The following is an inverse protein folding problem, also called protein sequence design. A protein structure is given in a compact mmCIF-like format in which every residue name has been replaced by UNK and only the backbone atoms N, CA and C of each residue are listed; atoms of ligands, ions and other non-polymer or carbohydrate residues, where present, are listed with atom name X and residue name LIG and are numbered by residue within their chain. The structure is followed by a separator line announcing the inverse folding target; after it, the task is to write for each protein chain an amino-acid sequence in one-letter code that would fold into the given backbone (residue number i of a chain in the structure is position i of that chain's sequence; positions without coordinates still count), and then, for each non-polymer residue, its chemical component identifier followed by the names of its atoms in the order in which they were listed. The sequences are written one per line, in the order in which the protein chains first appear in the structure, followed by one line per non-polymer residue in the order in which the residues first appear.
data_IF_051749818029
#
_entry.id   IF_051749818029
#
_cell.length_a   1.000
_cell.length_b   1.000
_cell.length_c   1.000
_cell.angle_alpha   90.00
_cell.angle_beta   90.00
_cell.angle_gamma   90.00
#
_symmetry.space_group_name_H-M   'P 1'
#
loop_
_entity.id
_entity.type
_entity.pdbx_description
1 polymer ?
#
# COMPACT_ATOMS: atom_id res chain seq x y z
N UNK A 1 -72.89 -32.94 -9.32
CA UNK A 1 -71.43 -32.35 -9.07
C UNK A 1 -70.35 -32.58 -9.57
N UNK A 2 -70.34 -33.34 -10.85
CA UNK A 2 -68.49 -33.57 -11.38
C UNK A 2 -68.30 -32.44 -12.02
N UNK A 3 -68.80 -31.28 -12.75
CA UNK A 3 -68.54 -29.98 -13.17
C UNK A 3 -68.56 -28.97 -11.77
N UNK A 4 -68.96 -28.90 -10.50
CA UNK A 4 -68.71 -28.09 -9.19
C UNK A 4 -67.04 -28.19 -9.07
N UNK A 5 -66.54 -29.73 -9.01
CA UNK A 5 -65.27 -29.66 -8.75
C UNK A 5 -64.27 -29.21 -9.81
N UNK A 6 -64.70 -29.35 -10.81
CA UNK A 6 -64.10 -29.18 -12.13
C UNK A 6 -63.35 -27.36 -12.00
N UNK A 7 -64.70 -26.59 -11.50
CA UNK A 7 -64.38 -25.33 -11.47
C UNK A 7 -63.76 -24.77 -10.16
N UNK A 8 -64.07 -25.64 -8.88
CA UNK A 8 -63.06 -25.14 -7.48
C UNK A 8 -61.73 -25.61 -7.85
N UNK A 9 -61.64 -26.56 -8.87
CA UNK A 9 -59.72 -26.93 -8.61
C UNK A 9 -58.98 -26.26 -9.79
N UNK A 10 -60.27 -25.13 -10.96
CA UNK A 10 -59.66 -24.50 -11.54
C UNK A 10 -58.74 -22.81 -11.17
N UNK A 11 -60.53 -22.61 -10.12
CA UNK A 11 -60.29 -21.77 -9.06
C UNK A 11 -58.47 -22.09 -8.57
N UNK A 12 -58.53 -23.00 -7.93
CA UNK A 12 -57.97 -23.34 -6.60
C UNK A 12 -56.43 -23.31 -7.34
N UNK A 13 -56.42 -23.41 -8.59
CA UNK A 13 -55.01 -23.32 -9.24
C UNK A 13 -54.53 -21.63 -9.75
N UNK A 14 -55.75 -21.23 -9.94
CA UNK A 14 -55.55 -19.64 -10.72
C UNK A 14 -55.16 -19.14 -9.53
N UNK A 15 -55.47 -19.27 -8.17
CA UNK A 15 -54.83 -18.51 -7.16
C UNK A 15 -53.36 -18.41 -6.10
N UNK A 16 -52.51 -19.90 -6.97
CA UNK A 16 -51.13 -19.92 -6.62
C UNK A 16 -50.85 -19.25 -7.28
N UNK A 17 -50.91 -18.44 -8.53
CA UNK A 17 -49.59 -18.19 -9.10
C UNK A 17 -49.64 -16.56 -8.80
N UNK A 18 -50.14 -16.11 -7.51
CA UNK A 18 -49.71 -15.00 -6.94
C UNK A 18 -48.84 -14.89 -5.87
N UNK A 19 -48.06 -15.82 -5.92
CA UNK A 19 -46.87 -15.97 -5.17
C UNK A 19 -46.18 -15.23 -4.71
N UNK A 20 -46.46 -14.04 -4.10
CA UNK A 20 -45.34 -13.56 -2.96
C UNK A 20 -43.69 -13.97 -3.56
N UNK A 21 -43.25 -13.15 -4.71
CA UNK A 21 -41.64 -12.90 -4.91
C UNK A 21 -41.26 -12.21 -3.37
N UNK A 22 -42.16 -11.09 -3.29
CA UNK A 22 -41.69 -10.54 -1.74
C UNK A 22 -41.44 -10.81 -0.55
N UNK A 23 -42.00 -12.10 -0.72
CA UNK A 23 -41.51 -12.75 0.76
C UNK A 23 -40.51 -13.81 0.55
N UNK A 24 -40.03 -14.03 -0.49
CA UNK A 24 -38.68 -15.03 -0.77
C UNK A 24 -37.44 -14.04 -1.15
N UNK A 25 -37.79 -12.53 -1.05
CA UNK A 25 -36.53 -11.96 -0.53
C UNK A 25 -36.45 -11.42 0.24
N UNK A 26 -36.76 -12.20 1.37
CA UNK A 26 -36.21 -12.06 2.45
C UNK A 26 -33.62 -12.01 2.36
N UNK A 27 -33.70 -10.52 2.53
CA UNK A 27 -32.49 -10.22 2.76
C UNK A 27 -31.92 -11.03 3.69
N UNK A 28 -30.71 -11.89 3.53
CA UNK A 28 -30.71 -12.88 4.53
C UNK A 28 -29.65 -12.19 5.64
N UNK A 29 -30.09 -11.41 6.71
CA UNK A 29 -29.31 -10.87 7.84
C UNK A 29 -27.64 -11.38 8.13
N UNK A 30 -27.41 -12.52 7.41
CA UNK A 30 -26.21 -12.98 7.38
C UNK A 30 -25.21 -12.80 6.18
N UNK A 31 -25.83 -12.66 4.69
CA UNK A 31 -24.84 -12.43 4.24
C UNK A 31 -24.51 -10.97 3.94
N UNK A 32 -23.17 -10.98 4.19
CA UNK A 32 -22.75 -9.56 4.38
C UNK A 32 -23.60 -8.42 3.44
N UNK A 33 -24.50 -7.69 4.07
CA UNK A 33 -24.90 -6.78 2.52
C UNK A 33 -23.75 -5.33 2.87
N UNK A 34 -23.35 -5.03 1.75
CA UNK A 34 -21.88 -4.56 1.61
C UNK A 34 -22.80 -3.03 2.12
N UNK A 35 -24.19 -2.47 2.30
CA UNK A 35 -24.87 -1.36 2.68
C UNK A 35 -25.00 -1.56 4.31
N UNK A 36 -25.23 -2.57 4.68
CA UNK A 36 -24.91 -3.04 6.36
C UNK A 36 -23.76 -2.46 6.72
N UNK A 37 -22.69 -3.27 6.17
CA UNK A 37 -21.48 -2.54 6.56
C UNK A 37 -20.90 -1.35 6.58
N UNK A 38 -21.41 -0.93 5.85
CA UNK A 38 -20.73 0.41 5.64
C UNK A 38 -21.83 1.80 6.39
N UNK A 39 -22.78 1.14 6.90
CA UNK A 39 -24.04 2.28 7.53
C UNK A 39 -23.95 3.22 8.56
N UNK A 40 -22.68 2.39 8.94
CA UNK A 40 -21.71 3.39 9.99
C UNK A 40 -20.44 3.47 9.72
N UNK A 41 -19.49 4.37 10.63
CA UNK A 41 -18.38 4.58 10.61
C UNK A 41 -17.71 3.50 11.82
N UNK A 42 -18.26 3.12 12.65
CA UNK A 42 -17.49 1.89 13.39
C UNK A 42 -17.15 0.74 12.55
N UNK A 43 -18.68 0.17 11.77
CA UNK A 43 -18.39 -0.67 10.70
C UNK A 43 -17.86 -0.89 9.75
N UNK A 44 -18.35 0.22 9.07
CA UNK A 44 -17.28 0.62 8.14
C UNK A 44 -15.83 0.96 8.13
N UNK A 45 -15.16 1.09 9.42
CA UNK A 45 -13.98 0.94 9.85
C UNK A 45 -13.38 -0.13 9.83
N UNK A 46 -14.14 -1.76 10.25
CA UNK A 46 -13.69 -2.69 10.20
C UNK A 46 -13.05 -3.46 8.87
N UNK A 47 -14.17 -2.67 7.43
CA UNK A 47 -14.18 -3.28 6.49
C UNK A 47 -13.02 -2.45 5.50
N UNK A 48 -12.52 -1.28 6.37
CA UNK A 48 -11.21 -0.65 5.84
C UNK A 48 -10.13 -0.89 6.50
N UNK A 49 -10.40 -1.58 7.78
CA UNK A 49 -8.83 -2.38 8.53
C UNK A 49 -8.84 -3.83 8.37
N UNK A 50 -9.65 -4.14 7.40
CA UNK A 50 -9.41 -5.66 6.22
C UNK A 50 -8.08 -5.25 5.14
N UNK A 51 -8.82 -4.17 4.55
CA UNK A 51 -8.18 -3.99 3.37
C UNK A 51 -6.05 -3.37 4.44
N UNK A 52 -6.45 -2.81 5.02
CA UNK A 52 -5.05 -2.58 6.06
C UNK A 52 -4.52 -4.00 6.19
N UNK A 53 -5.31 -4.98 6.14
CA UNK A 53 -4.51 -6.37 6.86
C UNK A 53 -3.50 -6.99 5.44
N UNK A 54 -4.36 -6.68 4.76
CA UNK A 54 -3.20 -7.14 3.83
C UNK A 54 -1.54 -6.88 3.51
N UNK A 55 -1.30 -5.56 3.92
CA UNK A 55 0.10 -5.13 4.12
C UNK A 55 0.79 -6.17 5.93
N UNK A 56 0.22 -7.24 6.27
CA UNK A 56 0.41 -8.44 7.39
C UNK A 56 0.82 -9.32 6.41
N UNK A 57 0.14 -9.49 5.44
CA UNK A 57 0.41 -10.80 4.99
C UNK A 57 1.96 -11.01 4.14
N UNK A 58 2.05 -12.90 3.96
CA UNK A 58 3.23 -12.78 4.12
C UNK A 58 3.85 -12.49 2.28
N UNK A 59 2.77 -12.54 1.38
CA UNK A 59 2.90 -11.92 0.15
C UNK A 59 3.57 -10.39 0.11
N UNK A 60 3.17 -9.52 1.36
CA UNK A 60 3.83 -7.82 1.40
C UNK A 60 5.06 -8.06 2.12
N UNK A 61 4.98 -8.51 3.14
CA UNK A 61 5.80 -8.48 4.13
C UNK A 61 7.05 -9.14 4.05
N UNK A 62 7.18 -10.07 3.24
CA UNK A 62 8.23 -11.00 2.77
C UNK A 62 8.68 -11.12 1.82
N UNK A 63 7.93 -11.22 0.28
CA UNK A 63 8.20 -10.82 -0.63
C UNK A 63 7.78 -9.61 -1.44
N UNK A 64 7.05 -8.72 -1.60
CA UNK A 64 6.98 -7.53 -2.08
C UNK A 64 8.07 -6.39 -1.78
N UNK A 65 7.78 -6.39 -0.31
CA UNK A 65 8.63 -5.38 0.25
C UNK A 65 10.18 -5.64 0.82
N UNK A 66 10.30 -7.04 0.55
CA UNK A 66 11.59 -7.37 0.84
C UNK A 66 12.84 -7.96 0.09
N UNK A 67 12.06 -8.83 -0.83
CA UNK A 67 12.64 -9.87 -1.80
C UNK A 67 12.79 -9.22 -2.75
N UNK A 68 11.63 -8.60 -3.31
CA UNK A 68 11.36 -7.98 -4.84
C UNK A 68 12.31 -6.66 -5.12
N UNK A 69 12.06 -5.71 -3.75
CA UNK A 69 12.81 -4.68 -4.22
C UNK A 69 14.39 -4.53 -4.09
N UNK A 70 14.82 -5.59 -4.03
CA UNK A 70 16.47 -6.30 -3.74
C UNK A 70 16.58 -5.44 -5.38
N UNK A 71 17.74 -5.82 -5.54
CA UNK A 71 18.52 -5.68 -6.99
C UNK A 71 18.65 -4.32 -7.61
N UNK A 72 18.82 -3.57 -6.90
CA UNK A 72 18.89 -2.14 -6.98
C UNK A 72 20.29 -1.60 -7.03
N UNK A 73 20.86 -0.13 -7.30
CA UNK A 73 22.55 0.35 -7.11
C UNK A 73 22.31 0.39 -5.28
N UNK A 74 21.28 0.27 -5.08
CA UNK A 74 21.26 0.77 -3.57
C UNK A 74 21.54 -1.04 -2.58
N UNK A 75 20.42 -1.49 -3.12
CA UNK A 75 20.17 -3.26 -2.28
C UNK A 75 20.22 -4.44 -3.12
N UNK A 76 20.88 -4.96 -2.38
CA UNK A 76 21.64 -6.74 -3.31
C UNK A 76 20.60 -7.32 -2.26
N UNK A 77 20.26 -8.73 -2.75
CA UNK A 77 20.35 -10.09 -1.75
C UNK A 77 21.29 -10.05 -1.15
N UNK A 78 21.41 -11.19 -0.05
CA UNK A 78 21.96 -11.91 0.87
C UNK A 78 23.10 -12.49 -0.23
N UNK A 79 24.16 -11.92 0.15
CA UNK A 79 25.55 -12.83 -0.89
C UNK A 79 26.16 -13.75 0.29
N UNK A 80 25.90 -14.67 0.09
CA UNK A 80 26.71 -16.06 1.04
C UNK A 80 27.64 -16.82 0.17
N UNK A 81 26.99 -16.78 -0.92
CA UNK A 81 28.02 -17.51 -1.80
C UNK A 81 27.92 -16.88 -3.44
N UNK A 82 28.64 -16.48 -4.41
CA UNK A 82 28.10 -16.34 -5.40
C UNK A 82 26.73 -16.74 -6.25
N UNK A 83 26.72 -17.82 -6.28
CA UNK A 83 25.21 -18.60 -7.33
C UNK A 83 23.91 -17.97 -6.04
N UNK A 84 23.66 -17.19 -5.15
CA UNK A 84 22.25 -17.20 -4.37
C UNK A 84 21.53 -16.48 -5.34
N UNK A 85 21.24 -16.36 -6.20
CA UNK A 85 20.81 -15.21 -7.40
C UNK A 85 19.42 -16.65 -8.02
N UNK A 86 20.16 -17.53 -8.29
CA UNK A 86 19.25 -18.31 -8.88
C UNK A 86 18.33 -19.70 -8.22
N UNK A 87 18.81 -19.64 -6.80
CA UNK A 87 18.13 -20.89 -5.74
C UNK A 87 17.59 -19.95 -4.57
N UNK A 88 17.64 -18.81 -4.41
CA UNK A 88 16.72 -17.99 -3.71
C UNK A 88 15.31 -17.43 -4.39
N UNK A 89 14.79 -16.80 -3.15
CA UNK A 89 13.79 -15.99 -3.91
C UNK A 89 14.02 -15.19 -4.46
N UNK A 90 15.02 -13.96 -4.57
CA UNK A 90 15.46 -13.04 -5.61
C UNK A 90 15.90 -13.72 -7.07
N UNK A 91 15.87 -15.34 -6.88
CA UNK A 91 15.56 -16.15 -8.72
C UNK A 91 14.22 -15.84 -8.90
N UNK A 92 13.69 -14.76 -8.63
CA UNK A 92 12.41 -13.97 -9.21
C UNK A 92 12.64 -13.22 -10.95
N UNK A 93 13.54 -12.41 -10.19
CA UNK A 93 14.07 -11.57 -11.32
C UNK A 93 14.90 -12.59 -12.02
N UNK A 94 15.49 -13.27 -12.04
CA UNK A 94 15.84 -14.48 -13.20
C UNK A 94 15.10 -15.79 -13.34
N UNK A 95 13.59 -15.07 -13.54
CA UNK A 95 12.48 -16.14 -14.36
C UNK A 95 12.20 -17.57 -13.81
N UNK A 96 13.23 -17.57 -12.14
CA UNK A 96 13.14 -18.94 -12.34
C UNK A 96 11.38 -19.70 -11.80
N UNK A 97 11.31 -20.74 -12.52
CA UNK A 97 9.60 -21.24 -12.35
C UNK A 97 9.60 -21.21 -11.14
N UNK A 98 10.44 -22.03 -10.15
CA UNK A 98 10.30 -22.52 -8.76
C UNK A 98 9.73 -21.48 -7.58
N UNK A 99 9.47 -20.07 -8.16
CA UNK A 99 8.85 -18.81 -7.79
C UNK A 99 7.33 -18.29 -8.55
N UNK A 100 7.22 -18.88 -9.60
CA UNK A 100 6.41 -18.29 -9.67
C UNK A 100 4.69 -18.18 -9.20
N UNK A 101 5.37 -19.42 -8.01
CA UNK A 101 3.73 -19.42 -7.19
C UNK A 101 3.85 -18.17 -6.27
N UNK A 102 5.15 -17.79 -5.70
CA UNK A 102 4.89 -16.30 -4.71
C UNK A 102 4.46 -15.12 -5.54
N UNK A 103 4.87 -15.22 -7.26
CA UNK A 103 4.47 -13.95 -7.81
C UNK A 103 3.21 -14.05 -7.97
N UNK A 104 2.59 -15.39 -8.40
CA UNK A 104 1.07 -15.51 -8.74
C UNK A 104 -0.27 -15.24 -7.19
N UNK A 105 0.90 -15.79 -5.87
CA UNK A 105 -0.25 -15.11 -4.73
C UNK A 105 0.31 -13.62 -4.47
N UNK A 106 1.37 -13.21 -4.90
CA UNK A 106 1.58 -11.38 -4.80
C UNK A 106 0.26 -10.99 -5.57
N UNK A 107 0.26 -11.30 -6.66
CA UNK A 107 -1.15 -10.81 -7.65
C UNK A 107 -2.00 -10.85 -7.24
N UNK A 108 -2.71 -12.17 -7.08
CA UNK A 108 -3.90 -12.15 -6.18
C UNK A 108 -4.19 -11.51 -5.01
N UNK A 109 -3.17 -11.49 -4.47
CA UNK A 109 -3.96 -10.38 -2.51
C UNK A 109 -3.79 -9.28 -2.94
N UNK A 110 -2.83 -8.75 -4.05
CA UNK A 110 -2.86 -7.17 -4.59
C UNK A 110 -4.30 -6.92 -5.07
N UNK A 111 -4.82 -7.98 -5.84
CA UNK A 111 -6.00 -8.20 -6.34
C UNK A 111 -7.29 -7.96 -5.68
N UNK A 112 -7.37 -8.77 -4.81
CA UNK A 112 -8.11 -8.66 -3.49
C UNK A 112 -8.04 -7.66 -2.80
N UNK A 113 -7.21 -7.17 -2.24
CA UNK A 113 -6.85 -5.58 -1.40
C UNK A 113 -7.33 -4.49 -2.71
N UNK A 114 -7.42 -4.69 -3.59
CA UNK A 114 -8.19 -3.45 -4.62
C UNK A 114 -9.66 -3.80 -4.91
N UNK A 115 -10.09 -4.95 -5.15
CA UNK A 115 -11.24 -5.00 -4.75
C UNK A 115 -11.95 -4.82 -3.56
N UNK A 116 -11.28 -5.18 -2.22
CA UNK A 116 -12.03 -4.65 -1.30
C UNK A 116 -11.86 -3.56 -0.65
N UNK A 117 -10.98 -2.46 -1.18
CA UNK A 117 -10.87 -1.05 -1.40
C UNK A 117 -12.11 -0.44 -2.07
N UNK A 118 -12.37 -1.21 -3.47
CA UNK A 118 -13.27 -0.98 -4.55
C UNK A 118 -14.82 -0.69 -3.68
N UNK A 119 -15.13 -1.91 -3.07
CA UNK A 119 -16.33 -2.03 -1.78
C UNK A 119 -16.35 -1.69 -0.71
N UNK A 120 -15.26 -0.77 -0.12
CA UNK A 120 -15.62 0.20 0.89
C UNK A 120 -15.32 1.22 0.45
N UNK A 121 -15.46 1.94 -1.00
CA UNK A 121 -15.63 2.95 -1.49
C UNK A 121 -17.11 3.43 -1.52
N UNK A 122 -17.53 1.79 -2.46
CA UNK A 122 -18.66 2.04 -2.85
C UNK A 122 -20.01 1.84 -1.89
N UNK A 123 -19.61 0.83 -0.54
CA UNK A 123 -20.22 1.12 0.38
C UNK A 123 -20.32 2.16 1.40
N UNK A 124 -19.75 3.08 1.52
CA UNK A 124 -19.20 4.23 2.40
C UNK A 124 -20.17 5.14 1.43
N UNK A 125 -19.91 5.49 -0.07
CA UNK A 125 -20.49 6.27 -0.73
C UNK A 125 -22.28 5.91 -1.28
N UNK A 126 -22.44 5.18 -1.21
CA UNK A 126 -23.97 4.74 -1.17
C UNK A 126 -24.73 4.69 0.48
N UNK A 127 -24.08 4.92 1.47
CA UNK A 127 -24.56 5.27 2.73
C UNK A 127 -25.43 6.32 3.24
N UNK A 128 -26.21 6.65 4.00
CA UNK A 128 -26.34 7.47 4.48
C UNK A 128 -25.80 8.56 5.50
N UNK A 129 -24.79 8.13 6.14
CA UNK A 129 -24.09 8.74 6.87
C UNK A 129 -23.05 9.60 6.25
N UNK A 130 -22.30 8.74 5.21
CA UNK A 130 -21.04 9.59 3.90
C UNK A 130 -22.14 10.51 3.26
N UNK A 131 -23.44 10.64 3.08
CA UNK A 131 -24.24 11.47 2.25
C UNK A 131 -24.65 12.37 2.92
N UNK A 132 -24.75 12.59 4.51
CA UNK A 132 -25.27 13.55 5.60
C UNK A 132 -23.87 14.61 5.71
N UNK A 133 -22.80 13.81 5.28
CA UNK A 133 -21.74 14.42 5.40
C UNK A 133 -20.59 14.42 6.96
N UNK A 134 -20.85 12.44 7.70
CA UNK A 134 -20.37 12.34 8.53
C UNK A 134 -19.08 12.46 8.29
N UNK A 135 -18.25 12.92 9.07
CA UNK A 135 -16.53 13.51 9.20
C UNK A 135 -15.93 12.01 9.23
N UNK A 136 -15.98 11.08 10.43
CA UNK A 136 -15.55 9.71 10.17
C UNK A 136 -15.91 8.91 9.03
N UNK A 137 -16.85 8.90 8.28
CA UNK A 137 -17.52 8.38 7.00
C UNK A 137 -16.21 9.10 5.67
N UNK A 138 -16.59 10.23 5.88
CA UNK A 138 -15.62 10.77 4.60
C UNK A 138 -13.89 10.44 4.95
N UNK A 139 -13.62 10.37 6.32
CA UNK A 139 -12.13 10.04 6.41
C UNK A 139 -12.11 8.67 6.01
N UNK A 140 -12.60 7.46 6.70
CA UNK A 140 -13.02 5.99 5.77
C UNK A 140 -12.72 5.87 4.76
N UNK A 141 -13.82 6.75 3.63
CA UNK A 141 -13.97 7.28 2.43
C UNK A 141 -12.59 7.45 1.48
N UNK A 142 -11.43 8.69 2.10
CA UNK A 142 -10.71 9.28 1.81
C UNK A 142 -9.75 7.76 2.09
N UNK A 143 -9.57 6.90 3.25
CA UNK A 143 -8.41 6.15 3.56
C UNK A 143 -8.77 4.97 2.26
N UNK A 144 -9.73 4.66 2.43
CA UNK A 144 -9.79 3.29 1.29
C UNK A 144 -9.38 3.52 -0.14
N UNK A 145 -9.81 5.19 -0.99
CA UNK A 145 -9.16 5.50 -2.03
C UNK A 145 -8.08 5.76 -1.80
N UNK A 146 -7.10 6.04 -0.82
CA UNK A 146 -5.24 6.05 -0.44
C UNK A 146 -4.97 4.61 -0.83
N UNK A 147 -5.83 3.80 0.35
CA UNK A 147 -5.15 2.39 -0.15
C UNK A 147 -5.77 2.21 -1.36
N UNK A 148 -6.30 1.79 -2.18
CA UNK A 148 -6.51 1.66 -3.80
C UNK A 148 -5.34 1.92 -4.55
N UNK A 149 -5.62 3.33 -4.26
CA UNK A 149 -4.29 4.23 -4.73
C UNK A 149 -2.54 3.43 -4.80
N UNK A 150 -2.65 2.93 -3.38
CA UNK A 150 -1.34 2.50 -2.86
C UNK A 150 -0.88 1.19 -3.58
N UNK A 151 -1.87 0.10 -3.63
CA UNK A 151 -2.09 -1.07 -3.97
C UNK A 151 -1.94 -1.17 -5.50
N UNK A 152 -2.32 0.09 -6.34
CA UNK A 152 -2.24 -0.20 -7.79
C UNK A 152 -0.52 0.60 -7.78
N UNK A 153 -0.15 1.43 -7.07
CA UNK A 153 1.22 1.80 -7.34
C UNK A 153 2.03 0.94 -7.24
N UNK A 154 1.66 -0.25 -6.48
CA UNK A 154 2.65 -1.51 -5.99
C UNK A 154 2.25 -2.11 -6.98
N UNK A 155 1.06 -2.63 -7.54
CA UNK A 155 1.19 -3.44 -8.90
C UNK A 155 2.08 -2.58 -10.16
N UNK A 156 1.94 -1.43 -10.22
CA UNK A 156 2.57 -0.72 -11.81
C UNK A 156 3.69 -0.89 -11.57
N UNK A 157 4.40 -0.56 -10.15
CA UNK A 157 5.99 -1.07 -10.09
C UNK A 157 5.91 -1.95 -10.73
N UNK A 158 5.39 -3.36 -9.79
CA UNK A 158 6.19 -4.77 -10.25
C UNK A 158 5.50 -5.68 -11.23
N UNK A 159 4.43 -4.72 -11.95
CA UNK A 159 3.85 -5.63 -13.29
C UNK A 159 3.75 -4.55 -14.50
N UNK A 160 4.02 -3.70 -14.20
CA UNK A 160 4.02 -2.58 -15.53
C UNK A 160 1.86 -2.15 -15.39
N UNK A 161 1.82 -2.24 -17.02
CA UNK A 161 0.66 -2.39 -17.06
C UNK A 161 -0.34 -3.44 -16.78
N UNK A 162 -1.34 -3.17 -16.15
CA UNK A 162 -2.48 -4.10 -15.51
C UNK A 162 -3.57 -3.91 -15.70
N UNK A 163 -4.55 -4.81 -15.45
CA UNK A 163 -6.17 -4.47 -15.21
C UNK A 163 -6.55 -3.30 -14.34
N UNK A 164 -7.22 -2.57 -14.94
CA UNK A 164 -7.84 -1.37 -13.84
C UNK A 164 -9.16 -0.92 -13.65
N UNK A 165 -9.60 -1.32 -12.17
CA UNK A 165 -11.12 -1.18 -12.19
C UNK A 165 -11.28 -0.46 -11.00
N UNK A 166 -12.25 0.77 -10.93
CA UNK A 166 -12.45 1.38 -10.11
C UNK A 166 -13.97 0.59 -8.68
N UNK A 167 -14.54 0.12 -10.06
CA UNK A 167 -15.92 -0.67 -9.12
C UNK A 167 -15.25 -2.23 -8.59
N UNK A 168 -16.35 -2.58 -8.35
CA UNK A 168 -16.07 -4.23 -7.50
C UNK A 168 -16.41 -5.41 -8.33
N UNK A 169 -15.61 -6.04 -8.47
CA UNK A 169 -15.78 -7.31 -8.98
C UNK A 169 -16.63 -8.09 -9.76
N UNK A 170 -17.98 -7.52 -8.15
CA UNK A 170 -19.04 -8.29 -8.11
C UNK A 170 -19.93 -8.00 -9.23
N UNK A 171 -19.70 -6.44 -9.35
CA UNK A 171 -20.09 -5.55 -10.79
C UNK A 171 -19.55 -5.68 -12.17
N UNK A 172 -18.37 -5.96 -12.23
CA UNK A 172 -17.50 -5.30 -13.66
C UNK A 172 -16.44 -6.91 -13.54
N UNK A 173 -16.63 -7.55 -14.39
CA UNK A 173 -15.75 -8.91 -14.91
C UNK A 173 -14.25 -8.59 -14.92
N UNK A 174 -13.85 -8.16 -14.21
CA UNK A 174 -12.30 -7.89 -14.11
C UNK A 174 -11.45 -8.95 -14.93
N UNK A 175 -12.05 -10.14 -14.84
CA UNK A 175 -11.11 -11.47 -15.19
C UNK A 175 -10.68 -10.79 -16.99
N UNK A 176 -11.65 -10.45 -17.95
CA UNK A 176 -11.24 -10.51 -19.17
C UNK A 176 -10.99 -8.47 -19.36
N UNK A 177 -10.56 -8.33 -18.31
CA UNK A 177 -10.32 -6.51 -18.95
C UNK A 177 -8.79 -7.17 -19.49
N UNK A 178 -8.68 -6.04 -20.39
CA UNK A 178 -7.29 -5.84 -20.91
C UNK A 178 -6.02 -5.22 -19.81
N UNK A 179 -4.84 -4.76 -20.50
CA UNK A 179 -4.07 -3.88 -19.63
C UNK A 179 -4.46 -2.41 -19.92
N UNK A 180 -4.36 -2.19 -18.91
CA UNK A 180 -4.33 -0.25 -18.54
C UNK A 180 -2.70 -0.02 -18.84
N UNK A 181 -2.75 0.83 -19.54
CA UNK A 181 -1.15 1.87 -19.46
C UNK A 181 -1.44 2.19 -17.84
N UNK A 182 0.06 1.88 -17.53
CA UNK A 182 -0.12 2.47 -15.85
C UNK A 182 -0.02 3.65 -16.04
N UNK A 183 0.39 4.83 -17.26
CA UNK A 183 0.20 6.32 -16.84
C UNK A 183 -0.86 6.79 -16.74
N UNK A 184 -1.94 5.86 -17.56
CA UNK A 184 -3.61 5.95 -17.91
C UNK A 184 -3.90 5.79 -16.06
N UNK A 185 -3.69 4.64 -15.34
CA UNK A 185 -3.57 4.37 -13.83
C UNK A 185 -3.14 5.48 -13.00
N UNK A 186 -2.06 5.71 -12.89
CA UNK A 186 -1.66 7.13 -12.16
C UNK A 186 -2.16 8.33 -12.27
N UNK A 187 -2.85 8.82 -13.70
CA UNK A 187 -3.13 9.92 -14.14
C UNK A 187 -4.46 9.74 -13.06
N UNK A 188 -5.76 8.69 -13.30
CA UNK A 188 -6.56 8.53 -12.41
C UNK A 188 -6.56 8.10 -10.87
N UNK A 189 -5.65 7.50 -10.42
CA UNK A 189 -5.13 7.70 -8.95
C UNK A 189 -4.85 9.27 -8.50
N UNK A 190 -4.30 9.67 -9.07
CA UNK A 190 -3.75 10.98 -9.00
C UNK A 190 -5.60 11.98 -8.46
N UNK A 191 -6.02 11.61 -9.72
CA UNK A 191 -7.34 12.74 -9.71
C UNK A 191 -8.44 12.46 -8.39
N UNK A 192 -8.63 10.96 -8.29
CA UNK A 192 -8.92 10.39 -6.54
C UNK A 192 -8.61 11.10 -5.97
N UNK A 193 -7.53 10.94 -5.39
CA UNK A 193 -6.83 11.58 -4.58
C UNK A 193 -7.06 13.34 -4.22
N UNK A 194 -6.69 13.38 -5.51
CA UNK A 194 -7.13 15.29 -5.45
C UNK A 194 -8.60 15.28 -5.24
N UNK A 195 -9.59 14.40 -5.70
CA UNK A 195 -10.79 15.14 -5.42
C UNK A 195 -11.50 15.01 -3.96
N UNK A 196 -10.58 14.08 -3.06
CA UNK A 196 -11.01 13.24 -1.78
C UNK A 196 -9.66 13.80 -0.94
N UNK A 197 -8.66 14.32 -0.96
CA UNK A 197 -7.95 14.74 0.24
C UNK A 197 -8.63 15.59 0.79
N UNK A 198 -9.54 16.67 0.48
CA UNK A 198 -10.13 17.34 1.65
C UNK A 198 -10.45 17.46 2.21
N UNK A 199 -11.81 16.02 2.00
CA UNK A 199 -12.54 15.83 3.35
C UNK A 199 -12.08 15.12 4.40
N UNK A 200 -10.35 14.23 3.77
CA UNK A 200 -9.73 13.57 5.05
C UNK A 200 -9.31 14.56 6.09
N UNK A 201 -9.08 14.31 7.27
CA UNK A 201 -8.88 14.56 8.69
C UNK A 201 -7.35 14.39 8.47
N UNK A 202 -6.51 15.54 8.87
CA UNK A 202 -5.17 15.72 9.34
C UNK A 202 -5.27 14.64 10.59
N UNK A 203 -3.30 14.15 10.74
CA UNK A 203 -3.23 13.23 11.90
C UNK A 203 -3.61 13.21 13.02
N UNK A 204 -3.94 12.75 13.56
CA UNK A 204 -4.30 12.62 15.39
C UNK A 204 -3.07 12.85 15.64
N UNK A 205 -3.03 13.17 16.89
CA UNK A 205 -1.82 12.84 17.81
C UNK A 205 -1.31 11.38 18.21
N UNK A 206 -2.24 10.25 17.86
CA UNK A 206 -1.75 9.04 18.61
C UNK A 206 -1.56 8.52 17.66
N UNK A 207 -0.91 8.32 16.57
CA UNK A 207 -1.08 7.65 15.27
C UNK A 207 -0.90 8.08 14.04
N UNK A 208 0.45 8.12 13.08
CA UNK A 208 0.67 7.76 12.29
C UNK A 208 0.45 6.75 10.46
N UNK A 209 -0.42 5.61 12.24
CA UNK A 209 -0.41 3.87 11.03
C UNK A 209 -1.65 4.12 10.77
N UNK A 210 -2.54 4.93 10.30
CA UNK A 210 -3.63 5.29 9.21
C UNK A 210 -3.44 6.19 8.12
N UNK A 211 -3.46 6.30 7.08
CA UNK A 211 -3.54 7.28 5.70
C UNK A 211 -4.52 8.53 6.29
N UNK A 212 -4.17 9.30 6.34
CA UNK A 212 -4.63 11.01 6.82
C UNK A 212 -4.40 12.06 5.32
N UNK A 213 -4.63 12.73 5.89
CA UNK A 213 -5.15 14.09 5.04
C UNK A 213 -3.36 14.40 4.79
N UNK A 214 -2.38 13.95 5.00
CA UNK A 214 -0.96 14.16 5.14
C UNK A 214 -0.37 13.29 3.55
N UNK A 215 -0.91 11.91 4.15
CA UNK A 215 -0.44 10.97 3.48
C UNK A 215 -0.86 11.30 1.94
N UNK A 216 -1.86 11.91 1.93
CA UNK A 216 -2.88 11.73 0.46
C UNK A 216 -2.07 13.08 -0.14
N UNK A 217 -1.44 13.97 0.36
CA UNK A 217 -0.86 15.24 -0.38
C UNK A 217 0.22 14.59 -0.37
N UNK A 218 0.97 14.14 -0.03
CA UNK A 218 2.50 13.20 0.13
C UNK A 218 2.66 12.17 -1.33
N UNK A 219 0.98 11.84 -0.86
CA UNK A 219 1.40 10.30 -1.90
C UNK A 219 0.69 10.93 -3.39
N UNK A 220 0.11 11.98 -3.71
CA UNK A 220 -0.36 12.55 -4.57
C UNK A 220 0.83 13.01 -5.41
N UNK A 221 1.76 13.71 -4.34
CA UNK A 221 3.50 14.45 -4.95
C UNK A 221 4.11 13.26 -5.79
N UNK A 222 3.93 11.77 -4.93
CA UNK A 222 5.07 10.64 -5.29
C UNK A 222 4.35 10.06 -6.33
N UNK A 223 3.06 9.82 -6.46
CA UNK A 223 2.53 9.47 -7.77
C UNK A 223 2.86 10.59 -9.00
N UNK A 224 2.67 11.70 -8.77
CA UNK A 224 2.69 12.57 -10.05
C UNK A 224 4.39 12.92 -10.48
N UNK A 225 5.44 12.23 -9.64
CA UNK A 225 6.63 12.13 -9.84
C UNK A 225 7.29 11.17 -10.64
N UNK A 226 6.65 10.05 -10.27
CA UNK A 226 6.38 8.42 -10.86
C UNK A 226 6.00 8.77 -11.96
N UNK A 227 4.43 9.29 -12.64
CA UNK A 227 3.95 9.50 -13.80
C UNK A 227 4.71 10.48 -14.65
N UNK A 228 5.55 11.46 -14.31
CA UNK A 228 6.51 12.37 -14.66
C UNK A 228 7.45 11.78 -15.56
N UNK A 229 7.93 10.97 -14.78
CA UNK A 229 9.38 9.93 -14.68
C UNK A 229 9.75 9.40 -15.58
N UNK A 230 10.91 8.87 -15.38
CA UNK A 230 11.33 7.89 -17.03
C UNK A 230 10.73 6.50 -16.19
N UNK A 231 10.32 5.32 -16.97
CA UNK A 231 10.09 3.98 -16.84
C UNK A 231 9.86 3.17 -17.95
N UNK A 232 10.12 2.03 -17.41
CA UNK A 232 9.64 1.13 -18.58
C UNK A 232 8.33 0.71 -19.14
N UNK A 233 7.94 1.48 -20.80
CA UNK A 233 6.64 2.02 -21.05
C UNK A 233 6.56 0.58 -22.04
N UNK A 234 5.06 0.07 -22.36
CA UNK A 234 4.74 -1.45 -22.68
C UNK A 234 5.63 -1.58 -24.06
N UNK A 235 5.66 -0.85 -24.85
CA UNK A 235 6.59 -1.43 -26.23
C UNK A 235 8.82 -1.79 -25.79
N UNK A 236 8.92 -1.75 -24.10
CA UNK A 236 9.84 -2.32 -23.71
C UNK A 236 11.29 -1.00 -23.75
N UNK A 237 11.14 0.06 -23.67
CA UNK A 237 11.81 1.24 -23.97
C UNK A 237 11.54 1.87 -22.59
N UNK A 238 13.03 2.37 -21.78
CA UNK A 238 13.02 2.91 -21.45
C UNK A 238 12.67 4.86 -21.19
N UNK A 239 11.48 4.91 -20.75
CA UNK A 239 10.92 6.79 -21.57
C UNK A 239 10.36 7.27 -20.55
N UNK A 240 9.87 8.45 -20.64
CA UNK A 240 8.73 9.25 -20.26
C UNK A 240 7.70 8.87 -20.76
N UNK A 241 6.47 8.89 -19.96
CA UNK A 241 5.39 8.64 -21.12
C UNK A 241 4.90 9.94 -22.11
N UNK A 242 4.66 9.34 -23.61
CA UNK A 242 4.26 10.83 -24.67
C UNK A 242 2.44 10.59 -24.44
N UNK A 243 1.66 9.52 -23.75
CA UNK A 243 0.53 9.35 -23.99
C UNK A 243 -0.57 10.97 -23.61
N UNK A 244 -1.25 10.76 -24.71
CA UNK A 244 -1.84 12.47 -24.62
C UNK A 244 -3.24 12.05 -24.73
N UNK A 245 -4.63 13.04 -24.66
CA UNK A 245 -6.11 12.61 -23.96
C UNK A 245 -6.70 12.63 -22.68
N UNK A 246 -8.07 12.79 -22.45
CA UNK A 246 -8.21 13.00 -21.47
C UNK A 246 -8.14 11.82 -20.28
N UNK A 247 -7.48 10.59 -20.65
CA UNK A 247 -7.53 9.43 -19.93
C UNK A 247 -5.96 10.13 -19.53
N UNK A 248 -5.45 10.66 -20.08
CA UNK A 248 -3.69 11.33 -19.54
C UNK A 248 -3.72 12.68 -18.41
N UNK A 249 -4.98 12.63 -18.21
CA UNK A 249 -5.15 14.76 -18.20
C UNK A 249 -5.54 14.45 -16.56
N UNK A 250 -5.14 15.37 -15.52
CA UNK A 250 -5.33 15.61 -14.21
C UNK A 250 -5.99 17.37 -14.38
N UNK A 251 -6.74 17.15 -13.30
CA UNK A 251 -7.25 18.71 -13.56
C UNK A 251 -7.01 18.76 -11.87
N UNK A 252 -6.31 19.86 -11.30
CA UNK A 252 -5.37 20.58 -10.34
C UNK A 252 -5.79 21.99 -9.98
N UNK A 253 -5.33 22.08 -8.80
CA UNK A 253 -5.25 23.87 -8.21
C UNK A 253 -3.51 23.87 -8.03
N UNK A 254 -3.02 24.98 -8.61
CA UNK A 254 -1.64 24.95 -8.90
C UNK A 254 -1.30 25.54 -7.58
N UNK A 255 0.10 25.92 -7.21
CA UNK A 255 0.76 26.52 -6.11
C UNK A 255 0.17 28.22 -5.71
N UNK A 256 -0.60 28.61 -6.85
CA UNK A 256 -1.23 29.82 -6.65
C UNK A 256 -2.33 30.30 -6.56
N UNK A 257 -3.26 29.41 -6.55
CA UNK A 257 -4.82 28.58 -6.33
C UNK A 257 -5.49 29.07 -7.54
N UNK A 258 -4.54 28.80 -9.04
CA UNK A 258 -5.28 28.57 -10.13
C UNK A 258 -5.58 27.37 -10.56
N UNK A 259 -7.05 27.03 -10.98
CA UNK A 259 -6.97 25.83 -11.76
C UNK A 259 -5.98 25.55 -13.05
N UNK A 260 -5.31 24.81 -12.93
CA UNK A 260 -4.82 23.77 -13.96
C UNK A 260 -5.04 22.98 -14.41
N UNK A 261 -4.78 22.17 -15.66
CA UNK A 261 -4.40 20.82 -15.98
C UNK A 261 -2.82 20.34 -16.67
N UNK A 262 -2.81 19.56 -15.98
CA UNK A 262 -1.65 18.75 -16.39
C UNK A 262 -2.05 17.34 -17.61
N UNK A 263 -1.23 17.83 -18.33
CA UNK A 263 -1.77 16.32 -19.88
C UNK A 263 -0.61 16.16 -20.27
N UNK A 264 1.23 16.55 -19.79
CA UNK A 264 2.16 15.97 -20.32
C UNK A 264 3.09 15.41 -19.13
N UNK A 265 4.20 15.11 -19.29
CA UNK A 265 5.03 14.77 -18.48
C UNK A 265 5.70 15.65 -17.66
N UNK A 266 6.28 16.85 -18.10
CA UNK A 266 6.62 17.96 -17.15
C UNK A 266 5.51 18.62 -16.42
N UNK A 267 3.93 18.49 -16.76
CA UNK A 267 2.93 19.07 -16.24
C UNK A 267 2.97 18.43 -14.47
N UNK A 268 3.25 17.17 -14.81
CA UNK A 268 2.69 16.06 -13.68
C UNK A 268 4.25 16.67 -12.55
N UNK A 269 5.51 17.37 -12.63
CA UNK A 269 5.89 17.87 -12.07
C UNK A 269 5.62 18.96 -11.25
N UNK A 270 4.94 20.00 -12.27
CA UNK A 270 3.96 21.11 -11.70
C UNK A 270 3.25 21.01 -10.95
N UNK A 271 2.46 19.45 -10.43
CA UNK A 271 1.44 18.61 -10.12
C UNK A 271 2.62 18.11 -9.00
N UNK A 272 3.23 17.69 -8.75
CA UNK A 272 3.65 17.27 -7.93
C UNK A 272 4.28 18.29 -6.89
N UNK A 273 5.05 19.44 -7.33
CA UNK A 273 5.72 20.73 -6.38
C UNK A 273 4.24 21.24 -5.66
N UNK A 274 2.91 21.72 -6.62
CA UNK A 274 2.08 22.44 -5.95
C UNK A 274 1.03 21.57 -4.67
N UNK A 275 1.21 20.28 -4.73
CA UNK A 275 0.71 19.53 -3.69
C UNK A 275 1.63 19.46 -2.61
N UNK A 276 2.86 19.06 -3.00
CA UNK A 276 3.92 19.11 -2.01
C UNK A 276 3.89 20.48 -1.13
N UNK A 277 3.81 21.34 -1.98
CA UNK A 277 3.33 22.94 -1.51
C UNK A 277 2.61 23.34 -0.64
N UNK A 278 1.76 22.60 -0.93
CA UNK A 278 0.32 22.57 -0.35
C UNK A 278 0.61 21.78 1.07
N UNK A 279 1.02 21.07 1.03
CA UNK A 279 1.31 19.54 2.35
C UNK A 279 2.10 20.69 3.46
N UNK A 280 3.32 21.49 2.73
CA UNK A 280 3.99 22.28 4.14
C UNK A 280 3.67 23.45 4.05
N UNK A 281 2.05 24.49 3.01
CA UNK A 281 1.77 25.59 3.94
C UNK A 281 0.45 25.32 4.82
N UNK A 282 -0.23 24.08 4.70
CA UNK A 282 -1.69 23.34 5.33
C UNK A 282 -1.24 23.07 6.83
N UNK A 283 0.42 22.21 6.37
CA UNK A 283 0.57 21.54 8.10
C UNK A 283 2.19 21.30 7.65
N UNK A 284 2.93 22.33 7.89
CA UNK A 284 4.26 22.31 7.92
C UNK A 284 4.60 21.31 9.01
N UNK A 285 5.71 20.46 8.90
CA UNK A 285 6.28 19.53 9.96
C UNK A 285 7.83 19.62 9.96
N UNK A 286 7.98 19.50 11.43
CA UNK A 286 9.15 19.80 12.11
C UNK A 286 9.94 18.01 11.61
N UNK A 287 11.20 18.28 10.71
CA UNK A 287 11.96 17.00 10.61
C UNK A 287 12.80 17.02 11.74
N UNK A 288 13.17 15.74 12.24
CA UNK A 288 13.84 15.49 13.40
C UNK A 288 15.49 15.67 12.91
N UNK A 289 16.14 16.19 13.51
CA UNK A 289 17.97 16.18 13.63
C UNK A 289 18.35 14.88 13.80
N UNK A 290 17.57 13.96 14.43
CA UNK A 290 18.55 13.34 14.48
C UNK A 290 18.06 12.07 13.55
N UNK A 291 18.40 11.77 12.35
CA UNK A 291 18.22 10.27 11.49
C UNK A 291 17.65 9.16 11.72
N UNK A 292 18.42 8.55 12.95
CA UNK A 292 18.69 7.36 13.46
C UNK A 292 16.88 7.22 14.39
N UNK A 293 16.31 8.58 14.52
CA UNK A 293 15.16 9.25 15.93
C UNK A 293 13.76 8.25 15.18
N UNK A 294 14.22 8.40 14.10
CA UNK A 294 13.11 8.22 13.58
C UNK A 294 12.53 6.97 13.09
N UNK A 295 14.07 5.68 13.02
CA UNK A 295 13.82 4.42 12.64
C UNK A 295 13.77 3.85 14.30
N UNK A 296 14.57 4.57 15.45
CA UNK A 296 13.63 3.76 16.61
C UNK A 296 12.21 4.43 17.28
N UNK A 297 11.89 5.16 16.91
CA UNK A 297 10.90 5.70 17.24
C UNK A 297 9.53 4.59 16.34
N UNK A 298 9.62 4.43 14.84
CA UNK A 298 9.26 3.51 14.33
C UNK A 298 9.19 2.30 14.68
N UNK A 299 10.32 1.74 14.94
CA UNK A 299 10.31 0.45 16.48
C UNK A 299 9.65 -0.10 17.17
N UNK A 300 9.71 1.07 18.08
CA UNK A 300 8.62 1.26 19.65
C UNK A 300 7.79 1.87 19.08
N UNK A 301 7.03 2.47 17.70
CA UNK A 301 5.45 2.66 17.56
C UNK A 301 5.01 3.83 18.47
N UNK A 302 6.29 5.06 18.49
CA UNK A 302 6.05 6.32 18.84
C UNK A 302 6.63 7.32 18.06
N UNK A 303 6.67 7.09 16.68
CA UNK A 303 6.79 8.72 15.36
C UNK A 303 5.64 9.15 16.23
N UNK A 304 5.69 10.97 16.06
CA UNK A 304 4.49 11.71 16.42
C UNK A 304 4.19 12.46 15.23
N UNK A 305 2.49 12.18 15.33
CA UNK A 305 1.60 12.50 14.50
C UNK A 305 2.16 13.96 13.30
N UNK A 306 2.99 14.82 14.28
CA UNK A 306 3.51 15.96 13.31
C UNK A 306 5.27 15.78 12.81
N UNK A 307 5.91 14.61 13.08
CA UNK A 307 7.01 14.57 12.71
C UNK A 307 7.33 13.83 11.42
N UNK A 308 8.82 13.11 10.82
CA UNK A 308 8.87 13.35 9.37
C UNK A 308 8.21 11.91 8.68
N UNK A 309 7.64 11.18 9.74
CA UNK A 309 6.35 10.01 9.19
C UNK A 309 4.77 10.81 8.76
N UNK A 310 4.90 10.44 7.27
CA UNK A 310 3.39 10.75 6.81
C UNK A 310 2.69 9.60 7.13
N UNK A 311 3.05 8.07 6.91
CA UNK A 311 2.21 7.22 7.12
C UNK A 311 3.42 5.46 7.29
N UNK A 312 3.27 4.90 8.67
CA UNK A 312 4.10 4.21 8.69
C UNK A 312 3.11 2.53 8.91
N UNK A 313 3.40 1.23 8.94
CA UNK A 313 2.63 0.33 8.93
C UNK A 313 3.29 -0.17 10.29
N UNK A 314 2.68 -0.36 11.38
CA UNK A 314 2.94 -0.73 12.64
C UNK A 314 2.23 -2.01 12.58
N UNK A 315 3.12 -3.31 13.20
CA UNK A 315 2.97 -4.93 13.20
C UNK A 315 2.74 -4.67 15.04
N UNK A 316 2.12 -5.63 14.99
CA UNK A 316 2.06 -6.02 16.71
C UNK A 316 3.19 -7.18 17.05
N UNK A 317 3.95 -6.58 18.28
CA UNK A 317 5.23 -7.55 18.68
C UNK A 317 4.82 -9.45 18.63
N UNK A 318 5.57 -10.46 18.08
CA UNK A 318 5.59 -11.61 17.71
C UNK A 318 4.39 -12.15 17.00
N UNK A 319 3.78 -10.90 16.16
CA UNK A 319 2.58 -11.29 15.08
C UNK A 319 2.60 -10.63 13.84
N UNK A 320 3.18 -9.51 13.58
CA UNK A 320 3.82 -8.62 12.26
C UNK A 320 4.42 -9.37 10.94
N UNK A 321 4.11 -10.32 11.01
CA UNK A 321 5.02 -11.05 9.52
C UNK A 321 6.84 -10.73 9.39
N UNK A 322 7.49 -10.50 8.33
CA UNK A 322 8.68 -11.02 8.11
C UNK A 322 9.65 -10.03 8.44
N UNK A 323 8.99 -8.75 8.07
CA UNK A 323 9.75 -7.45 7.57
C UNK A 323 11.23 -7.00 8.76
N UNK A 324 10.49 -7.46 10.19
CA UNK A 324 11.78 -7.26 11.25
C UNK A 324 12.52 -8.42 11.35
N UNK A 325 12.08 -9.56 10.04
CA UNK A 325 13.19 -10.95 10.13
C UNK A 325 14.15 -10.51 9.33
N UNK A 326 13.29 -9.78 7.52
CA UNK A 326 14.67 -9.76 6.84
C UNK A 326 14.80 -8.81 6.53
N UNK A 327 14.66 -8.04 7.10
CA UNK A 327 15.30 -5.88 7.35
C UNK A 327 15.93 -6.09 8.36
N UNK A 328 17.10 -5.52 8.38
CA UNK A 328 17.96 -4.73 9.43
C UNK A 328 19.16 -5.88 9.77
N UNK A 329 19.46 -5.64 11.02
CA UNK A 329 20.64 -6.19 11.17
C UNK A 329 20.73 -7.64 11.74
N UNK A 330 21.79 -8.31 11.28
CA UNK A 330 21.94 -9.85 11.40
C UNK A 330 22.16 -9.94 13.26
N UNK A 331 21.10 -10.95 13.69
CA UNK A 331 20.98 -11.31 14.93
C UNK A 331 21.77 -12.47 15.14
N UNK A 332 22.85 -12.80 16.10
CA UNK A 332 22.89 -14.46 16.24
C UNK A 332 22.87 -14.48 17.98
N UNK A 333 22.06 -15.76 17.60
CA UNK A 333 21.98 -15.72 19.16
C UNK A 333 21.67 -17.55 19.42
N UNK A 334 21.81 -18.16 20.06
CA UNK A 334 22.09 -19.79 20.71
C UNK A 334 20.34 -20.06 21.36
N UNK A 335 20.46 -18.95 22.28
CA UNK A 335 18.62 -19.01 22.77
C UNK A 335 17.08 -18.16 22.56
N UNK A 336 17.90 -17.42 21.82
CA UNK A 336 16.70 -16.49 21.05
C UNK A 336 16.32 -16.21 19.33
N UNK A 337 17.11 -17.66 18.83
CA UNK A 337 17.34 -17.87 17.60
C UNK A 337 18.17 -16.71 16.59
N UNK A 338 18.48 -16.98 15.26
CA UNK A 338 18.97 -15.75 14.54
C UNK A 338 18.23 -15.17 13.17
N UNK A 339 18.19 -14.62 13.68
CA UNK A 339 17.84 -13.05 12.47
C UNK A 339 18.56 -12.95 11.14
N UNK A 340 18.45 -13.62 10.35
CA UNK A 340 19.18 -13.73 8.94
C UNK A 340 18.40 -12.27 8.24
N UNK A 341 19.58 -11.31 7.84
CA UNK A 341 19.24 -10.40 6.76
C UNK A 341 19.10 -11.04 5.41
N UNK A 342 18.56 -11.02 4.93
CA UNK A 342 17.87 -11.07 3.54
C UNK A 342 18.46 -9.83 2.49
N UNK A 343 17.84 -9.08 3.01
CA UNK A 343 18.74 -7.30 1.95
C UNK A 343 20.23 -6.93 2.76
N UNK A 344 21.37 -6.88 1.99
CA UNK A 344 21.86 -6.18 1.98
C UNK A 344 22.23 -4.53 1.29
N UNK A 345 22.91 -4.32 1.61
CA UNK A 345 23.42 -3.01 1.07
C UNK A 345 24.83 -2.60 -0.08
N UNK A 346 24.97 -2.27 -1.00
CA UNK A 346 26.02 -2.58 -2.15
C UNK A 346 26.84 -1.64 -1.59
N UNK A 347 28.48 -1.99 -1.71
CA UNK A 347 29.45 -1.25 -1.06
C UNK A 347 29.47 0.02 -1.96
N UNK A 348 29.11 0.42 -3.36
CA UNK A 348 29.12 1.53 -3.94
C UNK A 348 28.05 2.66 -3.12
N UNK A 349 26.89 2.09 -2.82
CA UNK A 349 26.14 2.98 -1.86
C UNK A 349 26.70 3.49 -0.26
N UNK A 350 27.29 2.54 -0.05
CA UNK A 350 28.14 2.81 1.18
C UNK A 350 29.16 3.56 0.86
N UNK A 351 30.11 3.74 0.21
CA UNK A 351 30.91 4.44 0.13
C UNK A 351 30.59 5.87 -0.83
N UNK A 352 29.45 6.21 -1.00
CA UNK A 352 28.60 7.78 -1.67
C UNK A 352 28.78 7.97 -0.69
N UNK A 353 28.60 7.68 0.46
CA UNK A 353 28.02 8.49 1.87
C UNK A 353 29.38 9.65 2.10
N UNK A 354 29.51 11.07 2.43
CA UNK A 354 30.59 11.76 3.09
C UNK A 354 31.06 11.04 4.69
N UNK A 355 31.88 10.73 4.93
CA UNK A 355 32.58 10.19 6.03
C UNK A 355 32.01 11.06 7.75
N UNK A 356 31.54 11.88 7.53
CA UNK A 356 31.06 13.00 8.21
C UNK A 356 29.02 12.88 8.49
N UNK A 357 28.67 11.98 7.12
CA UNK A 357 27.42 12.36 7.29
C UNK A 357 26.85 11.00 8.21
N UNK A 358 26.06 12.16 8.91
CA UNK A 358 25.32 11.02 10.15
C UNK A 358 24.65 10.12 9.88
N UNK A 359 23.87 10.03 8.74
CA UNK A 359 23.28 8.84 8.20
C UNK A 359 24.09 7.41 7.54
N UNK A 360 25.39 7.50 7.55
CA UNK A 360 25.86 6.82 7.25
C UNK A 360 25.60 5.94 8.21
N UNK A 361 26.13 6.20 9.31
CA UNK A 361 25.90 5.32 10.81
C UNK A 361 24.93 4.49 11.32
N UNK A 362 23.55 5.48 10.62
CA UNK A 362 22.24 5.00 10.83
C UNK A 362 21.72 4.16 9.90
N UNK A 363 22.92 3.96 8.49
CA UNK A 363 21.95 3.23 7.51
C UNK A 363 22.72 1.82 7.16
N UNK A 364 24.29 2.11 7.18
CA UNK A 364 25.33 1.06 7.06
C UNK A 364 25.42 0.49 8.04
N UNK A 365 25.76 -0.94 8.80
CA UNK A 365 26.52 -1.70 9.34
C UNK A 365 27.12 -2.91 8.68
N UNK A 366 28.58 -3.10 8.73
CA UNK A 366 29.39 -3.72 8.78
C UNK A 366 29.64 -4.77 9.89
N UNK A 367 28.70 -5.23 10.71
CA UNK A 367 28.59 -6.34 11.62
C UNK A 367 27.02 -6.71 12.02
N UNK A 368 27.50 -7.59 12.69
CA UNK A 368 26.22 -8.12 12.96
C UNK A 368 26.62 -8.71 14.63
N UNK A 369 24.71 -8.67 14.83
CA UNK A 369 25.09 -8.75 17.27
C UNK A 369 25.11 -10.39 17.10
N UNK A 370 26.05 -10.67 18.19
CA UNK A 370 25.79 -11.66 19.10
C UNK A 370 24.93 -11.38 20.63
N UNK A 371 23.84 -11.89 20.29
CA UNK A 371 23.09 -11.86 21.37
C UNK A 371 23.37 -11.62 22.61
N UNK A 372 24.15 -13.16 22.87
CA UNK A 372 24.31 -14.02 24.24
C UNK A 372 25.10 -13.20 24.61
N UNK A 373 26.48 -12.88 23.91
CA UNK A 373 27.51 -11.95 24.40
C UNK A 373 27.43 -10.68 24.37
N UNK A 374 26.36 -9.77 23.86
CA UNK A 374 25.80 -8.58 24.25
C UNK A 374 26.84 -8.03 23.15
N UNK A 375 27.82 -8.21 22.02
CA UNK A 375 28.77 -7.59 21.44
C UNK A 375 28.68 -7.68 19.80
N UNK A 376 29.08 -6.67 19.17
CA UNK A 376 28.78 -6.94 17.46
C UNK A 376 30.26 -7.44 17.10
N UNK A 377 29.98 -8.42 15.97
CA UNK A 377 31.21 -8.74 15.46
C UNK A 377 31.24 -8.53 13.62
N UNK A 378 32.17 -8.25 13.81
CA UNK A 378 32.31 -7.50 12.32
C UNK A 378 32.05 -8.44 10.93
N UNK A 379 31.23 -8.16 10.51
CA UNK A 379 30.82 -9.01 8.94
C UNK A 379 31.77 -8.37 7.80
N UNK A 380 32.77 -9.63 7.46
CA UNK A 380 33.79 -8.49 6.70
C UNK A 380 33.12 -9.03 4.87
N UNK A 381 31.95 -9.37 4.91
CA UNK A 381 31.58 -9.62 3.76
C UNK A 381 30.23 -9.06 3.00
N UNK A 382 29.41 -8.23 4.06
CA UNK A 382 28.47 -7.68 4.05
C UNK A 382 27.69 -6.50 4.70
N UNK A 383 27.44 -5.66 4.02
CA UNK A 383 27.15 -4.20 4.48
C UNK A 383 24.83 -4.46 4.94
N UNK A 384 24.90 -4.30 6.26
CA UNK A 384 23.25 -4.46 6.39
C UNK A 384 23.00 -3.25 7.17
N UNK A 385 21.23 -3.04 6.66
CA UNK A 385 20.61 -2.36 6.66
C UNK A 385 20.37 -1.65 8.35
N UNK A 386 20.63 -0.81 8.63
CA UNK A 386 21.16 -0.90 9.98
C UNK A 386 20.11 0.81 10.57
N UNK A 387 19.06 1.22 9.60
CA UNK A 387 17.57 1.37 10.11
C UNK A 387 16.98 1.37 11.34
N UNK A 388 16.71 -0.05 11.35
CA UNK A 388 15.74 -0.90 12.23
C UNK A 388 16.34 -1.51 12.78
N UNK A 389 17.85 -1.20 13.30
CA UNK A 389 18.85 -2.30 14.57
C UNK A 389 18.23 -1.57 16.02
N UNK A 390 17.99 -2.09 16.47
CA UNK A 390 17.67 -1.95 17.73
C UNK A 390 18.76 -1.85 18.85
N UNK A 391 19.74 -2.00 18.64
CA UNK A 391 21.03 -2.71 19.28
C UNK A 391 21.66 -1.02 20.21
N UNK A 392 21.42 0.20 19.10
CA UNK A 392 21.39 1.53 19.60
C UNK A 392 20.35 1.57 21.30
N UNK A 393 19.68 1.23 21.12
CA UNK A 393 18.60 1.61 22.06
C UNK A 393 19.10 0.39 23.42
N UNK A 394 19.96 1.54 24.30
CA UNK A 394 20.58 0.94 25.33
C UNK A 394 20.56 -0.45 25.43
N UNK A 395 21.60 -0.83 25.82
CA UNK A 395 22.76 -1.99 26.29
C UNK A 395 21.24 -2.78 27.63
N UNK A 396 20.21 -1.33 28.19
CA UNK A 396 20.09 -1.64 29.48
C UNK A 396 18.05 -2.41 29.00
N UNK A 397 17.81 -1.81 28.05
CA UNK A 397 16.75 -2.40 27.37
C UNK A 397 16.29 -3.95 26.87
N UNK A 398 17.43 -4.30 26.26
CA UNK A 398 17.23 -5.89 26.54
C UNK A 398 16.95 -6.90 26.60
#
# INVERSE_FOLDING_TARGET
MKRIFLYISMFIAGASFNSCSDLLDTETLSTDNLSYLCSNATDARKMVDHVYAYFCEDTYTSRMSTNWMQNTDVEIGFVKKAQASETTRRGIWALNPSYFGDIKNCWNNTQKAIDFANQCIEGIEASDAYKNGDADMKQLHGEAICLRAYWYFLMCNFWGDVPFATTPTSKDDMHNDPRTDKNIIYTRLIQDLINNEGEMQWSSKATVERMNREFALGFITKLAMFRAGYSMQANGTMARSTGTGDEYTVHYVDENGNEATATSADDYYKVAKAYAKKLISLKDRQLNNNFKQIFDNEINGCNPANGDVLFEMGYVPNSGGDIGWCLGLSVVSSSKGAGTTYTNLTPSYACSFNAQDQRLKATCANYRWLYDSKQAAVDGVNIQPAKWCRMDLSVNNV
#
